data_IF_031440137296
#
_entry.id   IF_031440137296
#
_cell.length_a   1.000
_cell.length_b   1.000
_cell.length_c   1.000
_cell.angle_alpha   90.00
_cell.angle_beta   90.00
_cell.angle_gamma   90.00
#
_symmetry.space_group_name_H-M   'P 1'
#
loop_
_entity.id
_entity.type
_entity.pdbx_description
1 polymer ?
#
# COMPACT_ATOMS: atom_id res chain seq x y z
N UNK A 1 3.09 -2.09 -12.86
CA UNK A 1 2.43 -3.33 -11.77
C UNK A 1 1.20 -2.28 -11.39
N UNK A 2 -0.08 -3.24 -10.84
CA UNK A 2 -0.89 -3.00 -9.87
C UNK A 2 -0.97 -4.09 -8.63
N UNK A 3 -0.85 -2.83 -7.49
CA UNK A 3 -0.94 -3.62 -6.73
C UNK A 3 -2.67 -3.39 -5.31
N UNK A 4 -3.54 -4.13 -5.06
CA UNK A 4 -4.40 -3.98 -4.19
C UNK A 4 -4.33 -4.58 -2.85
N UNK A 5 -3.04 -4.00 -1.76
CA UNK A 5 -2.49 -4.82 -1.02
C UNK A 5 -3.54 -5.30 -0.09
N UNK A 6 -3.49 -6.13 0.72
CA UNK A 6 -3.78 -6.23 2.20
C UNK A 6 -3.16 -5.34 2.99
N UNK A 7 -3.81 -4.07 3.47
CA UNK A 7 -3.61 -2.84 3.39
C UNK A 7 -4.22 -2.19 5.28
N UNK A 8 -4.60 -3.46 6.03
CA UNK A 8 -5.54 -3.11 7.19
C UNK A 8 -4.36 -3.43 8.16
N UNK A 9 -4.53 -3.04 9.36
CA UNK A 9 -3.52 -3.39 10.37
C UNK A 9 -4.33 -4.99 11.32
N UNK A 10 -4.01 -5.62 12.10
CA UNK A 10 -3.86 -6.67 12.21
C UNK A 10 -5.35 -6.14 13.52
N UNK A 11 -6.42 -6.71 13.17
CA UNK A 11 -7.94 -7.00 14.50
C UNK A 11 -8.06 -8.12 14.65
N UNK A 12 -7.69 -8.56 16.05
CA UNK A 12 -7.79 -10.19 16.90
C UNK A 12 -9.85 -10.48 16.28
N UNK A 13 -10.69 -9.52 16.24
CA UNK A 13 -11.75 -9.65 15.77
C UNK A 13 -12.21 -10.07 14.67
N UNK A 14 -10.85 -9.48 13.66
CA UNK A 14 -11.00 -10.33 12.28
C UNK A 14 -11.43 -11.23 12.19
N UNK A 15 -12.82 -11.82 11.22
CA UNK A 15 -12.82 -13.08 11.04
C UNK A 15 -11.44 -13.49 10.20
N UNK A 16 -11.39 -14.81 9.92
CA UNK A 16 -9.91 -15.57 9.47
C UNK A 16 -10.05 -15.57 8.25
N UNK A 17 -10.90 -15.95 7.56
CA UNK A 17 -11.07 -16.03 6.13
C UNK A 17 -10.94 -14.34 5.52
N UNK A 18 -11.34 -13.53 6.12
CA UNK A 18 -11.22 -11.69 5.62
C UNK A 18 -9.51 -11.81 5.87
N UNK A 19 -8.95 -11.92 7.03
CA UNK A 19 -7.92 -11.76 7.14
C UNK A 19 -6.77 -12.30 6.48
N UNK A 20 -6.22 -13.05 5.76
CA UNK A 20 -5.57 -12.96 4.50
C UNK A 20 -5.59 -12.34 3.65
N UNK A 21 -7.05 -11.75 2.93
CA UNK A 21 -7.14 -10.73 1.68
C UNK A 21 -7.14 -9.09 2.12
N UNK A 22 -7.20 -9.05 3.62
CA UNK A 22 -6.85 -7.49 4.10
C UNK A 22 -6.16 -7.09 5.18
N UNK A 23 -5.69 -7.90 5.81
CA UNK A 23 -4.55 -7.73 7.21
C UNK A 23 -3.14 -7.86 6.27
N UNK A 24 -2.46 -6.59 6.55
CA UNK A 24 -1.19 -6.00 5.92
C UNK A 24 -0.24 -6.35 6.84
N UNK A 25 -0.35 -6.60 8.00
CA UNK A 25 0.36 -6.94 8.98
C UNK A 25 0.26 -6.24 10.56
N UNK A 26 0.78 -6.10 11.31
CA UNK A 26 0.74 -5.74 13.10
C UNK A 26 -0.12 -4.13 12.39
N UNK A 27 0.65 -3.03 11.68
CA UNK A 27 0.03 -2.17 11.36
C UNK A 27 -0.48 -1.98 9.88
N UNK A 28 -0.80 -2.44 9.58
CA UNK A 28 -0.89 -3.10 7.96
C UNK A 28 -0.34 -2.28 6.77
N UNK A 29 0.78 -1.84 6.95
CA UNK A 29 1.93 -1.71 6.08
C UNK A 29 3.07 -2.47 5.88
N UNK A 30 3.11 -3.16 6.51
CA UNK A 30 4.20 -4.10 6.64
C UNK A 30 4.53 -4.74 5.19
N UNK A 31 3.66 -5.45 4.78
CA UNK A 31 3.18 -6.01 3.10
C UNK A 31 3.84 -5.24 2.22
N UNK A 32 2.73 -4.04 2.02
CA UNK A 32 3.32 -3.18 1.24
C UNK A 32 4.59 -2.63 1.28
N UNK A 33 5.60 -1.88 2.50
CA UNK A 33 7.09 -2.11 2.59
C UNK A 33 7.71 -3.01 1.94
N UNK A 34 7.20 -3.97 2.17
CA UNK A 34 8.22 -5.22 1.83
C UNK A 34 7.99 -5.30 0.40
N UNK A 35 6.69 -5.44 -0.01
CA UNK A 35 6.76 -5.33 -2.18
C UNK A 35 7.86 -4.14 -2.21
N UNK A 36 7.62 -2.57 -1.87
CA UNK A 36 8.18 -2.01 -2.44
C UNK A 36 10.09 -2.06 -2.51
N UNK A 37 10.20 -2.67 -1.30
CA UNK A 37 11.89 -3.21 -1.68
C UNK A 37 12.12 -3.77 -2.39
N UNK A 38 11.57 -4.66 -2.85
CA UNK A 38 11.54 -5.76 -3.98
C UNK A 38 11.14 -4.81 -5.54
N UNK A 39 10.18 -4.22 -5.38
CA UNK A 39 9.47 -3.86 -6.76
C UNK A 39 11.03 -2.85 -7.50
N UNK A 40 10.86 -2.57 -6.76
CA UNK A 40 12.92 -1.59 -7.42
C UNK A 40 13.49 -2.44 -8.43
N UNK A 41 13.79 -3.48 -7.73
CA UNK A 41 14.43 -4.34 -9.08
C UNK A 41 13.47 -4.88 -10.10
N UNK A 42 12.39 -4.81 -10.15
CA UNK A 42 11.39 -5.34 -11.33
C UNK A 42 11.03 -3.96 -12.17
N UNK A 43 10.82 -2.82 -11.63
CA UNK A 43 10.21 -2.19 -12.28
C UNK A 43 11.29 -1.29 -13.44
N UNK A 44 10.62 -1.42 -14.82
CA UNK A 44 11.64 -0.72 -15.77
C UNK A 44 11.93 0.57 -15.56
N UNK A 45 12.62 1.50 -16.34
CA UNK A 45 13.04 2.67 -16.06
C UNK A 45 11.67 3.67 -16.13
N UNK A 46 10.66 3.65 -17.34
CA UNK A 46 9.66 4.51 -16.89
C UNK A 46 8.30 3.69 -16.38
N UNK A 47 8.68 2.00 -16.17
CA UNK A 47 7.47 2.00 -15.06
C UNK A 47 7.11 2.17 -13.75
N UNK A 48 5.46 2.34 -13.82
CA UNK A 48 4.96 2.65 -12.80
C UNK A 48 4.33 1.81 -11.90
N UNK A 49 4.01 1.93 -10.69
CA UNK A 49 3.49 0.99 -10.03
C UNK A 49 2.17 2.31 -9.13
N UNK A 50 0.89 1.32 -9.48
CA UNK A 50 -0.60 1.79 -8.82
C UNK A 50 -0.93 1.30 -7.95
N UNK A 51 -0.57 1.77 -6.19
CA UNK A 51 -0.68 0.84 -5.40
C UNK A 51 -1.85 1.85 -4.39
N UNK A 52 -2.47 0.81 -3.79
CA UNK A 52 -3.63 1.05 -2.67
C UNK A 52 -3.16 1.34 -0.95
N UNK A 53 -3.63 2.08 -0.39
CA UNK A 53 -3.53 2.16 0.61
C UNK A 53 -4.39 2.93 1.71
N UNK A 54 -4.62 2.53 2.41
CA UNK A 54 -6.04 3.05 3.79
C UNK A 54 -5.15 3.98 4.51
N UNK A 55 -6.30 5.09 5.17
CA UNK A 55 -5.94 5.77 6.05
C UNK A 55 -5.36 4.91 7.94
N UNK A 56 -6.49 4.48 7.82
CA UNK A 56 -6.55 3.02 8.90
C UNK A 56 -4.82 2.67 9.16
N UNK A 57 -3.86 2.82 8.58
CA UNK A 57 -2.57 2.44 8.68
C UNK A 57 -1.30 3.40 8.34
N UNK A 58 -0.48 3.16 8.96
CA UNK A 58 0.84 4.26 8.74
C UNK A 58 0.94 5.13 7.64
N UNK A 59 1.38 6.02 6.94
CA UNK A 59 1.43 6.72 6.35
C UNK A 59 2.89 6.01 5.56
N UNK A 60 3.22 6.08 4.30
CA UNK A 60 4.31 5.15 3.78
C UNK A 60 5.27 6.37 3.38
N UNK A 61 6.33 6.52 3.61
CA UNK A 61 7.80 7.50 3.23
C UNK A 61 7.98 6.75 1.79
N UNK A 62 7.48 7.05 0.71
CA UNK A 62 8.14 6.39 -0.85
C UNK A 62 9.22 7.01 -0.77
N UNK A 63 9.49 8.44 -0.44
CA UNK A 63 11.28 9.06 -0.83
C UNK A 63 12.19 8.21 0.02
N UNK A 64 11.91 7.82 1.16
CA UNK A 64 12.52 6.55 2.14
C UNK A 64 13.00 5.59 1.00
N UNK A 65 11.88 4.98 0.46
CA UNK A 65 12.17 3.81 -0.01
C UNK A 65 12.51 3.98 -1.89
N UNK A 66 13.08 5.02 -1.96
CA UNK A 66 13.70 5.55 -3.46
C UNK A 66 12.27 6.05 -4.42
N UNK A 67 11.19 6.34 -4.06
CA UNK A 67 10.48 6.39 -4.98
C UNK A 67 9.87 8.00 -5.24
N UNK A 68 9.34 8.23 -6.08
CA UNK A 68 8.58 9.64 -6.63
C UNK A 68 7.37 8.77 -6.34
N UNK A 69 6.90 9.62 -5.86
CA UNK A 69 4.60 9.09 -5.75
C UNK A 69 4.09 10.21 -5.51
N UNK A 70 2.85 10.09 -6.56
CA UNK A 70 1.90 11.25 -6.47
C UNK A 70 0.30 10.37 -5.95
N UNK A 71 -0.28 10.69 -4.70
CA UNK A 71 -1.24 10.48 -4.84
C UNK A 71 -2.57 11.18 -5.95
N UNK A 72 -3.26 10.41 -6.71
CA UNK A 72 -3.87 10.33 -8.01
C UNK A 72 -5.40 10.51 -7.85
N UNK A 73 -5.74 9.60 -6.91
CA UNK A 73 -7.54 9.72 -6.69
C UNK A 73 -7.54 9.24 -5.01
N UNK A 74 -8.42 9.93 -4.30
CA UNK A 74 -9.07 9.36 -3.14
C UNK A 74 -10.57 8.76 -2.91
N UNK A 75 -10.85 7.88 -2.12
CA UNK A 75 -12.37 7.96 -1.90
C UNK A 75 -12.84 7.43 -0.20
N UNK A 76 -13.15 8.63 0.56
CA UNK A 76 -14.02 8.15 1.62
C UNK A 76 -15.09 7.67 1.61
N UNK A 77 -14.92 6.29 2.71
CA UNK A 77 -15.60 5.99 3.50
C UNK A 77 -16.25 6.13 5.27
N UNK A 78 -17.45 5.37 5.26
CA UNK A 78 -17.36 6.07 6.88
C UNK A 78 -16.77 6.33 7.79
N UNK A 79 -15.38 4.69 7.90
CA UNK A 79 -14.44 4.13 8.54
C UNK A 79 -12.89 4.12 8.13
N UNK A 80 -13.07 4.68 6.42
CA UNK A 80 -11.66 4.71 6.68
C UNK A 80 -11.59 5.86 5.01
N UNK A 81 -10.43 6.06 4.80
CA UNK A 81 -10.01 6.99 3.39
C UNK A 81 -9.27 5.56 2.87
N UNK A 82 -9.33 5.63 1.28
CA UNK A 82 -8.49 4.54 0.58
C UNK A 82 -8.14 5.99 -0.18
N UNK A 83 -6.65 5.65 -0.75
CA UNK A 83 -6.15 6.21 -1.22
C UNK A 83 -5.17 5.79 -2.79
N UNK A 84 -5.24 5.89 -4.12
CA UNK A 84 -4.57 5.85 -5.13
C UNK A 84 -2.86 6.46 -5.18
N UNK A 85 -2.04 5.64 -5.19
CA UNK A 85 -0.62 6.20 -5.72
C UNK A 85 -0.15 5.65 -7.01
N UNK A 86 0.39 6.91 -7.68
CA UNK A 86 0.98 6.27 -8.68
C UNK A 86 2.34 6.65 -8.13
N UNK A 87 3.48 5.65 -8.37
CA UNK A 87 4.92 5.27 -8.40
C UNK A 87 5.73 4.96 -9.27
N UNK A 88 6.94 5.68 -9.30
CA UNK A 88 7.63 6.07 -10.24
C UNK A 88 9.66 5.60 -9.70
N UNK A 89 10.18 5.17 -10.11
CA UNK A 89 11.44 5.62 -9.73
C UNK A 89 12.07 6.59 -9.70
N UNK A 90 12.71 6.80 -8.51
CA UNK A 90 13.45 8.50 -8.65
C UNK A 90 14.49 8.64 -10.17
#
# INVERSE_FOLDING_TARGET
IIFNPPYLPYDKNEPKDSRTSTTGGKRGNEIIIKFLKQAKFHLKKDGLIFLITSSLSPKINFKKLGYLSKEIDNKNFFFEKIYIWEISKY
#
